data_IF_964321798737
#
_entry.id   IF_964321798737
#
_cell.length_a   1.000
_cell.length_b   1.000
_cell.length_c   1.000
_cell.angle_alpha   90.00
_cell.angle_beta   90.00
_cell.angle_gamma   90.00
#
_symmetry.space_group_name_H-M   'P 1'
#
loop_
_entity.id
_entity.type
_entity.pdbx_description
1 polymer ?
#
# COMPACT_ATOMS: atom_id res chain seq x y z
N UNK A 1 -103.75 25.46 -21.26
CA UNK A 1 -103.04 26.80 -22.20
C UNK A 1 -102.95 27.97 -21.18
N UNK A 2 -102.17 28.72 -21.01
CA UNK A 2 -101.56 29.85 -20.51
C UNK A 2 -101.89 30.28 -19.04
N UNK A 3 -100.61 30.71 -18.03
CA UNK A 3 -99.72 31.37 -18.20
C UNK A 3 -99.03 31.68 -16.82
N UNK A 4 -97.80 32.12 -16.73
CA UNK A 4 -96.81 33.16 -15.65
C UNK A 4 -97.02 32.63 -14.19
N UNK A 5 -96.50 33.41 -13.45
CA UNK A 5 -95.02 34.38 -13.71
C UNK A 5 -94.61 33.92 -12.14
N UNK A 6 -92.54 33.65 -12.42
CA UNK A 6 -92.60 34.66 -11.36
C UNK A 6 -90.97 35.24 -11.59
N UNK A 7 -90.37 36.23 -11.35
CA UNK A 7 -89.35 36.54 -11.61
C UNK A 7 -88.88 37.20 -10.02
N UNK A 8 -87.34 37.98 -9.57
CA UNK A 8 -86.41 38.01 -10.31
C UNK A 8 -84.85 37.85 -9.02
N UNK A 9 -83.83 38.31 -9.85
CA UNK A 9 -82.55 38.93 -9.08
C UNK A 9 -81.92 37.62 -8.00
N UNK A 10 -80.31 37.84 -7.36
CA UNK A 10 -79.37 39.06 -8.28
C UNK A 10 -78.23 37.89 -7.88
N UNK A 11 -76.89 38.66 -8.28
CA UNK A 11 -75.52 38.31 -8.63
C UNK A 11 -74.65 37.40 -7.42
N UNK A 12 -74.13 36.98 -7.48
CA UNK A 12 -72.48 37.53 -6.16
C UNK A 12 -71.50 36.26 -7.38
N UNK A 13 -70.16 37.53 -7.39
CA UNK A 13 -68.98 37.09 -7.68
C UNK A 13 -68.63 35.86 -8.10
N UNK A 14 -67.55 35.52 -8.95
CA UNK A 14 -67.16 34.42 -9.73
C UNK A 14 -65.62 34.85 -9.06
N UNK A 15 -64.89 34.09 -8.06
CA UNK A 15 -63.51 34.11 -7.90
C UNK A 15 -63.12 32.61 -7.24
N UNK A 16 -62.74 31.66 -8.22
CA UNK A 16 -61.37 30.75 -8.12
C UNK A 16 -60.17 30.29 -9.23
N UNK A 17 -59.31 30.72 -8.80
CA UNK A 17 -57.83 30.55 -10.00
C UNK A 17 -57.97 28.84 -9.66
N UNK A 18 -57.59 28.15 -11.01
CA UNK A 18 -56.59 27.04 -11.12
C UNK A 18 -55.62 27.24 -11.35
N UNK A 19 -54.73 27.52 -10.52
CA UNK A 19 -53.08 27.39 -10.95
C UNK A 19 -53.10 25.78 -10.80
N UNK A 20 -52.70 25.20 -12.00
CA UNK A 20 -52.20 23.84 -12.18
C UNK A 20 -50.78 24.18 -11.95
N UNK A 21 -50.09 23.35 -10.69
CA UNK A 21 -48.68 23.78 -10.52
C UNK A 21 -48.41 22.31 -10.84
N UNK A 22 -47.23 22.16 -12.13
CA UNK A 22 -46.60 21.21 -12.44
C UNK A 22 -45.45 21.23 -12.00
N UNK A 23 -45.50 20.31 -10.56
CA UNK A 23 -44.08 19.97 -9.88
C UNK A 23 -43.71 19.04 -10.51
N UNK A 24 -42.49 19.08 -11.04
CA UNK A 24 -41.53 18.61 -11.29
C UNK A 24 -40.66 18.13 -10.17
N UNK A 25 -40.83 17.21 -9.78
CA UNK A 25 -39.53 16.95 -8.74
C UNK A 25 -38.37 16.48 -9.52
N UNK A 26 -37.44 17.74 -9.73
CA UNK A 26 -36.36 17.31 -10.47
C UNK A 26 -35.51 16.71 -8.71
N UNK A 27 -35.49 15.73 -8.49
CA UNK A 27 -34.85 14.91 -7.63
C UNK A 27 -33.76 13.98 -8.29
N UNK A 28 -32.57 14.72 -8.74
CA UNK A 28 -31.36 14.63 -9.45
C UNK A 28 -30.24 15.21 -9.92
N UNK A 29 -29.27 15.16 -9.55
CA UNK A 29 -28.24 15.49 -9.80
C UNK A 29 -27.26 17.17 -9.09
N UNK A 30 -27.45 16.50 -7.91
CA UNK A 30 -26.20 17.23 -6.99
C UNK A 30 -24.97 16.51 -6.67
N UNK A 31 -24.42 16.02 -7.65
CA UNK A 31 -23.52 15.03 -8.05
C UNK A 31 -22.04 15.39 -8.60
N UNK A 32 -22.45 16.32 -9.81
CA UNK A 32 -20.90 16.29 -10.69
C UNK A 32 -19.91 16.95 -10.26
N UNK A 33 -20.10 18.04 -9.62
CA UNK A 33 -19.09 19.25 -8.90
C UNK A 33 -18.07 18.75 -8.01
N UNK A 34 -18.69 18.24 -7.23
CA UNK A 34 -17.13 17.24 -6.21
C UNK A 34 -16.75 16.20 -6.94
N UNK A 35 -17.28 14.89 -7.51
CA UNK A 35 -17.09 14.00 -8.63
C UNK A 35 -16.21 14.62 -9.57
N UNK A 36 -16.37 15.69 -10.26
CA UNK A 36 -15.63 15.80 -11.28
C UNK A 36 -14.04 16.87 -10.62
N UNK A 37 -14.11 16.97 -9.55
CA UNK A 37 -12.82 17.78 -8.91
C UNK A 37 -11.83 16.72 -8.17
N UNK A 38 -12.25 15.34 -7.55
CA UNK A 38 -11.52 14.64 -7.21
C UNK A 38 -10.57 14.05 -8.41
N UNK A 39 -11.45 13.58 -9.24
CA UNK A 39 -10.85 12.73 -10.61
C UNK A 39 -10.07 13.95 -11.44
N UNK A 40 -10.72 15.29 -11.54
CA UNK A 40 -9.45 16.42 -12.16
C UNK A 40 -7.51 15.92 -11.63
N UNK A 41 -7.96 15.58 -10.28
CA UNK A 41 -6.38 16.17 -9.26
C UNK A 41 -5.64 14.53 -9.58
N UNK A 42 -6.16 13.30 -10.57
CA UNK A 42 -5.12 12.57 -10.73
C UNK A 42 -4.54 12.35 -11.69
N UNK A 43 -3.61 13.54 -11.68
CA UNK A 43 -2.62 13.87 -13.15
C UNK A 43 -1.92 12.51 -13.35
N UNK A 44 -1.39 11.60 -12.48
CA UNK A 44 -0.62 10.78 -12.52
C UNK A 44 -1.59 9.43 -13.92
N UNK A 45 -2.43 9.44 -13.81
CA UNK A 45 -3.04 8.60 -14.74
C UNK A 45 -2.74 8.62 -16.23
N UNK A 46 -3.05 10.30 -16.40
CA UNK A 46 -2.40 10.95 -17.80
C UNK A 46 -0.96 10.41 -17.98
N UNK A 47 -0.05 11.35 -16.92
CA UNK A 47 1.28 10.41 -17.01
C UNK A 47 1.51 9.23 -17.64
N UNK A 48 1.03 8.23 -16.40
CA UNK A 48 1.29 6.78 -16.81
C UNK A 48 0.43 6.21 -18.43
N UNK A 49 -0.17 7.11 -18.76
CA UNK A 49 -1.28 6.67 -20.20
C UNK A 49 -1.88 5.51 -19.67
N UNK A 50 -2.68 5.49 -18.45
CA UNK A 50 -3.41 4.76 -17.43
C UNK A 50 -4.71 4.09 -18.48
N UNK A 51 -5.38 5.64 -19.79
CA UNK A 51 -6.60 4.73 -20.65
C UNK A 51 -5.93 3.88 -21.33
N UNK A 52 -5.15 4.26 -22.05
CA UNK A 52 -4.61 3.15 -23.57
C UNK A 52 -3.89 1.80 -22.42
N UNK A 53 -3.26 1.78 -21.19
CA UNK A 53 -2.77 0.62 -20.91
C UNK A 53 -4.58 -0.35 -20.69
N UNK A 54 -5.10 0.02 -19.96
CA UNK A 54 -6.44 0.06 -19.50
C UNK A 54 -7.35 -0.82 -20.80
N UNK A 55 -7.31 -0.56 -22.23
CA UNK A 55 -7.71 -1.00 -23.22
C UNK A 55 -7.16 -2.66 -23.36
N UNK A 56 -5.91 -2.82 -23.11
CA UNK A 56 -5.12 -4.34 -22.91
C UNK A 56 -5.10 -4.48 -21.60
N UNK A 57 -4.60 -4.27 -20.75
CA UNK A 57 -5.22 -4.96 -19.00
C UNK A 57 -5.64 -3.71 -17.87
N UNK A 58 -6.65 -4.03 -17.23
CA UNK A 58 -7.14 -3.04 -15.98
C UNK A 58 -6.13 -3.77 -14.49
N UNK A 59 -5.58 -5.17 -14.83
CA UNK A 59 -4.77 -5.86 -13.75
C UNK A 59 -5.46 -6.99 -13.02
N UNK A 60 -6.70 -7.34 -13.58
CA UNK A 60 -7.24 -8.17 -13.56
C UNK A 60 -6.72 -9.73 -13.43
N UNK A 61 -7.40 -10.55 -12.47
CA UNK A 61 -6.48 -11.99 -12.23
C UNK A 61 -4.77 -11.48 -10.94
N UNK A 62 -5.13 -10.54 -10.70
CA UNK A 62 -4.01 -9.90 -9.15
C UNK A 62 -4.66 -9.33 -8.21
N UNK A 63 -4.23 -10.07 -7.28
CA UNK A 63 -4.90 -9.62 -6.07
C UNK A 63 -3.42 -9.00 -5.20
N UNK A 64 -4.06 -8.06 -4.31
CA UNK A 64 -2.69 -6.93 -3.63
C UNK A 64 -3.37 -7.35 -2.14
N UNK A 65 -2.34 -7.53 -1.32
CA UNK A 65 -2.57 -7.10 -0.26
C UNK A 65 -2.57 -5.80 0.57
N UNK A 66 -2.89 -4.61 1.23
CA UNK A 66 -3.08 -3.81 1.76
C UNK A 66 -2.83 -3.76 2.91
N UNK A 67 -1.73 -3.33 3.37
CA UNK A 67 -1.29 -3.33 4.62
C UNK A 67 -1.55 -2.14 5.58
N UNK A 68 -2.41 -1.56 6.38
CA UNK A 68 -2.34 -0.91 6.61
C UNK A 68 -3.75 -0.06 7.67
N UNK A 69 -4.18 0.69 7.18
CA UNK A 69 -5.15 1.60 8.81
C UNK A 69 -6.64 0.43 8.90
N UNK A 70 -6.71 -0.44 8.37
CA UNK A 70 -7.82 -1.04 7.76
C UNK A 70 -8.50 -0.77 5.95
N UNK A 71 -9.60 -1.36 5.87
CA UNK A 71 -10.11 -0.68 4.13
C UNK A 71 -11.65 -0.67 4.24
N UNK A 72 -12.34 0.33 3.92
CA UNK A 72 -13.51 0.26 4.00
C UNK A 72 -14.28 -0.02 2.67
N UNK A 73 -15.03 -1.35 2.82
CA UNK A 73 -14.95 -1.54 1.10
C UNK A 73 -16.50 -1.34 0.68
N UNK A 74 -17.17 -0.10 1.24
CA UNK A 74 -18.52 0.26 1.05
C UNK A 74 -18.28 1.85 0.70
N UNK A 75 -17.19 2.58 0.67
CA UNK A 75 -16.96 3.36 -0.37
C UNK A 75 -17.37 3.38 -2.14
N UNK A 76 -18.22 4.28 -3.06
CA UNK A 76 -18.26 3.37 -4.14
C UNK A 76 -17.42 3.23 -4.66
N UNK A 77 -16.35 3.59 -4.78
CA UNK A 77 -14.83 3.55 -5.66
C UNK A 77 -14.34 2.10 -5.43
N UNK A 78 -15.06 1.64 -4.33
CA UNK A 78 -14.28 -0.14 -3.63
C UNK A 78 -15.73 -1.26 -3.51
N UNK A 79 -16.84 -0.96 -3.69
CA UNK A 79 -17.53 -2.08 -3.64
C UNK A 79 -17.56 -2.90 -4.73
N UNK A 80 -17.13 -3.99 -3.78
CA UNK A 80 -16.88 -5.49 -5.12
C UNK A 80 -15.26 -5.64 -5.52
N UNK A 81 -14.27 -4.51 -5.06
CA UNK A 81 -13.11 -4.86 -5.18
C UNK A 81 -12.31 -4.91 -3.71
N UNK A 82 -13.01 -5.08 -2.73
CA UNK A 82 -12.18 -5.68 -1.29
C UNK A 82 -12.99 -7.28 -1.22
N UNK A 83 -11.47 -8.19 -0.70
CA UNK A 83 -11.93 -9.31 -0.48
C UNK A 83 -11.64 -9.64 1.34
N UNK A 84 -11.94 -10.84 1.65
CA UNK A 84 -11.73 -11.00 3.59
C UNK A 84 -10.19 -10.65 2.95
N UNK A 85 -9.98 -10.09 4.14
CA UNK A 85 -8.55 -9.87 4.68
C UNK A 85 -8.52 -10.14 5.94
N UNK A 86 -7.27 -9.71 7.01
CA UNK A 86 -7.09 -9.95 8.14
C UNK A 86 -6.91 -8.59 9.34
N UNK A 87 -7.43 -8.82 10.37
CA UNK A 87 -7.49 -7.41 11.27
C UNK A 87 -5.74 -8.00 12.34
N UNK A 88 -4.84 -7.47 12.13
CA UNK A 88 -3.69 -7.70 12.98
C UNK A 88 -3.73 -6.95 14.25
N UNK A 89 -4.61 -5.78 14.41
CA UNK A 89 -4.23 -5.11 15.95
C UNK A 89 -4.41 -5.61 16.87
N UNK A 90 -5.51 -6.47 17.37
CA UNK A 90 -6.26 -6.86 17.97
C UNK A 90 -6.71 -6.16 18.82
N UNK A 91 -7.40 -4.93 18.25
CA UNK A 91 -8.53 -4.06 18.80
C UNK A 91 -10.31 -4.32 18.71
N UNK A 92 -10.99 -3.72 18.55
CA UNK A 92 -11.91 -3.32 18.39
C UNK A 92 -12.17 -3.30 16.76
N UNK A 93 -13.36 -4.47 16.10
CA UNK A 93 -13.48 -4.13 14.46
C UNK A 93 -12.92 -5.18 13.89
N UNK A 94 -12.57 -5.49 12.81
CA UNK A 94 -12.65 -6.06 11.89
C UNK A 94 -11.37 -5.92 10.76
N UNK A 95 -11.04 -6.08 9.98
CA UNK A 95 -10.32 -5.55 8.72
C UNK A 95 -10.79 -4.50 7.39
N UNK A 96 -11.66 -4.40 7.64
CA UNK A 96 -12.41 -3.30 7.14
C UNK A 96 -13.03 -1.58 7.62
N UNK A 97 -12.77 -1.99 9.37
CA UNK A 97 -12.60 -0.59 10.16
C UNK A 97 -11.22 -0.20 10.52
N UNK A 98 -11.39 0.96 9.11
CA UNK A 98 -10.12 1.81 8.50
C UNK A 98 -10.74 3.08 9.48
N UNK A 99 -9.52 3.07 10.75
CA UNK A 99 -9.79 3.80 11.69
C UNK A 99 -9.14 5.51 11.61
N UNK A 100 -8.42 5.66 9.97
CA UNK A 100 -8.14 6.53 9.35
C UNK A 100 -8.20 7.38 8.19
N UNK A 101 -8.73 6.27 6.90
CA UNK A 101 -9.12 7.13 5.16
C UNK A 101 -7.76 6.81 5.00
N UNK A 102 -6.85 6.39 5.72
CA UNK A 102 -5.48 6.45 4.83
C UNK A 102 -5.49 4.63 4.42
N UNK A 103 -5.62 3.79 4.64
CA UNK A 103 -5.37 2.41 3.48
C UNK A 103 -6.68 2.69 2.74
N UNK A 104 -8.11 3.05 3.18
CA UNK A 104 -8.72 3.17 2.03
C UNK A 104 -8.45 3.83 0.88
N UNK A 105 -8.00 5.19 1.00
CA UNK A 105 -7.31 5.99 0.55
C UNK A 105 -5.97 4.88 -0.68
N UNK A 106 -5.35 4.38 0.22
CA UNK A 106 -4.13 3.65 -1.07
C UNK A 106 -4.95 2.15 -1.81
N UNK A 107 -5.96 1.77 -1.01
CA UNK A 107 -6.80 0.63 -1.70
C UNK A 107 -7.63 1.50 -3.11
N UNK A 108 -7.55 2.40 -2.93
CA UNK A 108 -8.80 3.38 -4.14
C UNK A 108 -7.64 3.72 -4.80
N UNK A 109 -6.19 4.08 -4.87
CA UNK A 109 -5.29 4.97 -5.62
C UNK A 109 -5.06 3.28 -6.34
N UNK A 110 -5.11 2.23 -5.77
CA UNK A 110 -4.12 0.84 -6.49
C UNK A 110 -5.96 0.73 -7.52
N UNK A 111 -6.70 -0.02 -6.98
CA UNK A 111 -8.22 -0.64 -7.33
C UNK A 111 -9.44 0.01 -7.65
N UNK A 112 -9.44 1.30 -7.08
CA UNK A 112 -10.63 1.88 -7.21
C UNK A 112 -11.28 2.41 -8.69
N UNK A 113 -12.68 2.05 -8.47
CA UNK A 113 -13.45 1.67 -9.99
C UNK A 113 -14.13 3.16 -10.37
N UNK A 114 -13.79 4.07 -9.45
CA UNK A 114 -13.83 5.95 -9.45
C UNK A 114 -16.03 6.29 -9.73
N UNK A 115 -16.39 5.00 -9.28
CA UNK A 115 -17.66 4.88 -9.20
C UNK A 115 -18.28 5.74 -8.53
N UNK A 116 -19.36 6.81 -8.56
CA UNK A 116 -20.35 7.84 -7.34
C UNK A 116 -18.76 9.09 -7.45
N UNK A 117 -17.76 9.16 -8.27
CA UNK A 117 -17.01 10.19 -8.72
C UNK A 117 -16.14 10.07 -7.86
N UNK A 118 -16.04 9.00 -6.97
CA UNK A 118 -14.37 8.72 -6.34
C UNK A 118 -13.40 8.31 -7.17
N UNK A 119 -12.35 8.17 -6.39
CA UNK A 119 -11.22 7.54 -7.05
C UNK A 119 -10.89 6.88 -8.04
N UNK A 120 -10.46 6.55 -9.01
CA UNK A 120 -10.38 5.74 -10.13
C UNK A 120 -8.77 5.20 -9.45
N UNK A 121 -8.82 3.96 -9.42
CA UNK A 121 -6.93 3.38 -9.31
C UNK A 121 -6.28 3.30 -10.15
N UNK A 122 -5.03 2.84 -10.78
CA UNK A 122 -4.32 2.61 -11.65
C UNK A 122 -4.40 1.35 -11.97
N UNK A 123 -4.76 0.22 -11.45
CA UNK A 123 -5.34 -0.94 -11.53
C UNK A 123 -6.49 -1.51 -11.43
N UNK A 124 -7.75 -0.60 -11.71
CA UNK A 124 -9.15 -1.47 -11.68
C UNK A 124 -9.47 -2.31 -11.63
N UNK A 125 -8.52 -2.99 -12.38
CA UNK A 125 -9.12 -4.84 -12.40
C UNK A 125 -8.62 -5.57 -12.00
N UNK A 126 -7.81 -5.33 -10.43
CA UNK A 126 -6.98 -5.92 -9.26
C UNK A 126 -7.94 -5.89 -8.01
N UNK A 127 -8.18 -6.74 -7.27
CA UNK A 127 -8.61 -7.00 -6.23
C UNK A 127 -7.42 -6.33 -4.63
N UNK A 128 -8.39 -6.30 -4.10
CA UNK A 128 -7.66 -5.61 -2.68
C UNK A 128 -7.70 -6.80 -1.41
N UNK A 129 -7.09 -7.56 -0.50
CA UNK A 129 -6.94 -8.13 0.39
C UNK A 129 -6.61 -7.11 1.61
N UNK A 130 -7.22 -6.82 2.94
CA UNK A 130 -6.80 -5.40 3.93
C UNK A 130 -5.71 -6.29 5.02
N UNK A 131 -4.81 -6.00 5.37
CA UNK A 131 -4.59 -6.23 6.37
C UNK A 131 -4.90 -5.12 7.09
N UNK A 132 -5.40 -4.75 8.49
CA UNK A 132 -5.26 -3.54 9.07
C UNK A 132 -4.27 -3.92 10.47
N UNK A 133 -3.54 -2.70 10.65
CA UNK A 133 -2.79 -2.68 11.47
C UNK A 133 -3.03 -1.29 12.47
N UNK A 134 -2.13 -1.31 13.21
CA UNK A 134 -1.99 -0.24 14.18
C UNK A 134 -0.59 0.58 13.62
N UNK A 135 -1.22 1.90 13.42
CA UNK A 135 0.18 3.14 13.55
C UNK A 135 0.74 3.58 15.12
N UNK A 136 1.43 3.86 15.23
CA UNK A 136 1.80 4.15 16.66
C UNK A 136 1.21 4.79 17.52
N UNK A 137 0.16 5.97 16.55
CA UNK A 137 -0.95 6.37 17.60
C UNK A 137 -2.37 5.69 17.90
N UNK A 138 -2.19 5.01 16.88
CA UNK A 138 -3.52 4.03 17.25
C UNK A 138 -2.82 2.98 18.04
N UNK A 139 -2.12 2.71 18.36
CA UNK A 139 -1.09 1.57 19.58
C UNK A 139 -1.06 1.99 20.86
N UNK A 140 -0.89 3.32 21.19
CA UNK A 140 -0.63 4.55 22.25
C UNK A 140 -1.99 4.15 22.79
N UNK A 141 -3.28 3.88 22.12
CA UNK A 141 -4.65 5.06 22.24
C UNK A 141 -5.47 3.51 22.64
N UNK A 142 -4.85 2.37 21.91
CA UNK A 142 -5.62 1.07 21.79
C UNK A 142 -5.46 -0.23 22.29
N UNK A 143 -3.93 0.02 23.01
CA UNK A 143 -3.69 -1.67 23.81
C UNK A 143 -3.28 -2.49 22.86
N UNK A 144 -2.91 -2.10 21.43
CA UNK A 144 -2.83 -3.07 20.00
C UNK A 144 -1.76 -4.27 20.60
N UNK A 145 -2.25 -5.37 19.63
CA UNK A 145 -0.85 -6.05 19.34
C UNK A 145 0.62 -5.69 18.70
N UNK A 146 1.59 -5.31 19.36
CA UNK A 146 2.75 -4.73 19.50
C UNK A 146 3.45 -5.32 18.18
N UNK A 147 3.31 -6.33 17.54
CA UNK A 147 3.42 -7.34 16.46
C UNK A 147 2.84 -7.38 15.16
N UNK A 148 1.55 -6.59 15.01
CA UNK A 148 0.45 -6.46 14.13
C UNK A 148 1.42 -6.29 12.53
N UNK A 149 2.62 -5.34 12.91
CA UNK A 149 3.08 -5.49 11.15
C UNK A 149 3.79 -7.23 10.88
N UNK A 150 4.58 -7.28 11.35
CA UNK A 150 4.77 -8.65 11.65
C UNK A 150 3.96 -10.15 11.22
N UNK A 151 3.00 -10.15 11.57
CA UNK A 151 1.99 -10.60 11.70
C UNK A 151 0.85 -10.22 10.35
N UNK A 152 1.08 -9.17 9.90
CA UNK A 152 0.01 -8.53 8.67
C UNK A 152 0.95 -9.31 7.75
N UNK A 153 2.33 -9.19 8.06
CA UNK A 153 3.30 -9.52 6.62
C UNK A 153 3.05 -10.61 6.39
N UNK A 154 2.99 -11.80 7.29
CA UNK A 154 3.25 -13.23 7.30
C UNK A 154 1.90 -13.97 6.88
N UNK A 155 0.35 -13.32 7.24
CA UNK A 155 -0.69 -13.28 6.73
C UNK A 155 -0.94 -13.31 5.24
N UNK A 156 -0.56 -12.03 5.02
CA UNK A 156 -0.04 -11.51 3.72
C UNK A 156 0.26 -12.36 2.79
N UNK A 157 1.85 -13.08 3.13
CA UNK A 157 2.45 -13.81 2.19
C UNK A 157 1.04 -15.04 2.29
N UNK A 158 0.63 -15.52 3.36
CA UNK A 158 0.04 -16.80 3.20
C UNK A 158 -1.60 -16.94 2.68
N UNK A 159 -1.87 -15.52 1.69
CA UNK A 159 -2.85 -14.98 1.74
C UNK A 159 -2.58 -15.46 -0.74
N UNK A 160 -3.57 -15.14 -1.12
CA UNK A 160 -3.28 -15.32 -2.75
C UNK A 160 -3.24 -14.40 -3.31
N UNK A 161 -2.46 -13.18 -2.53
CA UNK A 161 -1.89 -12.31 -2.91
C UNK A 161 -0.94 -12.40 -3.73
N UNK A 162 -0.50 -11.56 -4.65
CA UNK A 162 0.77 -11.87 -5.63
C UNK A 162 1.60 -10.15 -5.35
N UNK A 163 1.07 -9.40 -4.80
CA UNK A 163 2.09 -8.06 -4.35
C UNK A 163 1.49 -7.82 -3.02
N UNK A 164 2.37 -7.06 -1.71
CA UNK A 164 2.03 -6.21 -0.58
C UNK A 164 2.52 -5.35 -0.48
N UNK A 165 1.57 -4.22 -0.69
CA UNK A 165 1.66 -2.75 -0.35
C UNK A 165 1.62 -2.19 0.97
N UNK A 166 2.58 -1.59 1.62
CA UNK A 166 3.13 -0.74 2.69
C UNK A 166 3.11 0.23 2.86
N UNK A 167 2.46 1.34 3.11
CA UNK A 167 2.50 2.62 3.14
C UNK A 167 2.81 3.29 4.24
N UNK A 168 3.69 2.40 5.29
CA UNK A 168 4.18 2.51 6.47
C UNK A 168 5.45 2.73 6.81
N UNK A 169 5.86 3.02 7.92
CA UNK A 169 7.00 3.02 8.42
C UNK A 169 7.20 3.41 9.59
N UNK A 170 9.09 3.09 10.13
CA UNK A 170 9.43 2.76 11.30
C UNK A 170 10.91 2.96 11.31
N UNK A 171 11.72 3.68 12.17
CA UNK A 171 13.40 3.58 11.90
C UNK A 171 14.09 2.75 12.62
N UNK A 172 12.55 1.66 13.35
CA UNK A 172 13.08 0.58 14.08
C UNK A 172 12.95 -0.64 13.33
N UNK A 173 13.66 -1.59 13.33
CA UNK A 173 13.62 -3.10 12.58
C UNK A 173 13.36 -3.74 14.07
N UNK A 174 12.73 -4.94 14.04
CA UNK A 174 12.59 -6.42 14.47
C UNK A 174 13.09 -7.40 14.35
N UNK A 175 13.73 -8.40 14.75
CA UNK A 175 13.35 -9.74 14.11
C UNK A 175 12.45 -10.67 13.27
N UNK A 176 11.12 -10.38 14.35
CA UNK A 176 10.03 -10.72 14.01
C UNK A 176 9.53 -10.41 12.11
N UNK A 177 9.48 -8.76 12.23
CA UNK A 177 9.11 -8.39 11.13
C UNK A 177 10.18 -8.84 9.54
N UNK A 178 11.46 -8.65 10.31
CA UNK A 178 12.59 -9.41 9.49
C UNK A 178 12.61 -10.88 8.97
N UNK A 179 11.96 -11.50 9.67
CA UNK A 179 11.69 -13.41 9.17
C UNK A 179 10.48 -13.10 8.43
N UNK A 180 9.34 -12.31 8.88
CA UNK A 180 8.10 -11.99 8.35
C UNK A 180 8.49 -12.07 6.62
N UNK A 181 8.92 -10.76 6.46
CA UNK A 181 9.80 -10.23 5.23
C UNK A 181 10.19 -11.35 4.05
N UNK A 182 11.37 -12.01 4.69
CA UNK A 182 11.95 -13.64 4.36
C UNK A 182 10.89 -14.27 4.01
N UNK A 183 10.18 -14.53 4.72
CA UNK A 183 8.93 -15.64 4.54
C UNK A 183 8.31 -15.28 3.20
N UNK A 184 7.79 -14.13 3.61
CA UNK A 184 7.31 -13.41 2.14
C UNK A 184 7.40 -13.35 0.90
N UNK A 185 9.15 -13.43 0.59
CA UNK A 185 9.99 -13.32 -0.43
C UNK A 185 10.20 -14.74 -1.36
N UNK A 186 10.33 -15.67 0.17
CA UNK A 186 10.37 -17.24 0.02
C UNK A 186 9.07 -17.59 -0.38
N UNK A 187 7.89 -17.11 -0.45
CA UNK A 187 6.47 -17.58 -0.71
C UNK A 187 6.20 -17.19 -2.26
N UNK A 188 7.32 -16.62 -2.98
CA UNK A 188 7.75 -15.39 -4.24
C UNK A 188 6.60 -14.13 -4.32
N UNK A 189 5.77 -13.26 -3.20
CA UNK A 189 5.70 -12.43 -2.89
C UNK A 189 6.76 -11.24 -3.35
N UNK A 190 6.31 -10.28 -4.01
CA UNK A 190 6.35 -8.57 -4.84
C UNK A 190 6.02 -8.10 -3.33
N UNK A 191 6.92 -7.00 -3.08
CA UNK A 191 6.18 -6.29 -1.78
C UNK A 191 6.99 -4.36 -2.20
N UNK A 192 6.32 -3.70 -1.80
CA UNK A 192 6.58 -2.03 -1.73
C UNK A 192 6.04 -1.86 -0.30
N UNK A 193 7.21 -0.69 -0.32
CA UNK A 193 7.06 -0.25 1.19
C UNK A 193 7.54 1.26 1.21
N UNK A 194 7.01 2.52 1.45
CA UNK A 194 7.07 3.53 1.48
C UNK A 194 7.78 4.35 2.79
N UNK A 195 9.58 4.95 1.68
CA UNK A 195 10.18 5.32 2.50
C UNK A 195 10.44 5.67 3.28
N UNK A 196 8.97 6.86 3.02
CA UNK A 196 8.96 7.79 4.73
C UNK A 196 9.07 9.55 4.12
N UNK A 197 8.55 10.05 5.01
CA UNK A 197 8.37 11.60 4.91
C UNK A 197 9.05 12.51 5.49
N UNK A 198 10.32 12.12 6.48
CA UNK A 198 11.02 12.80 7.22
C UNK A 198 12.41 13.87 6.80
N UNK A 199 11.99 14.17 5.68
CA UNK A 199 13.33 14.08 4.89
C UNK A 199 13.98 15.30 5.10
N UNK A 200 13.06 16.30 5.34
CA UNK A 200 13.49 17.55 6.29
C UNK A 200 13.74 17.39 7.50
N UNK A 201 13.46 16.40 7.98
CA UNK A 201 13.80 16.15 9.51
C UNK A 201 14.74 15.54 9.65
N UNK A 202 15.06 14.24 10.24
CA UNK A 202 16.15 13.44 10.38
C UNK A 202 16.53 12.18 8.89
N UNK A 203 15.74 12.69 8.58
CA UNK A 203 15.49 11.22 7.31
C UNK A 203 16.27 10.18 7.43
N UNK A 204 15.75 9.21 8.28
CA UNK A 204 15.88 8.08 9.12
C UNK A 204 15.44 7.29 8.08
N UNK A 205 16.69 6.14 7.43
CA UNK A 205 15.83 4.98 7.17
C UNK A 205 14.79 4.15 7.97
N UNK A 206 13.77 3.72 6.89
CA UNK A 206 12.28 3.57 7.79
C UNK A 206 12.37 1.77 6.99
N UNK A 207 11.69 1.05 7.74
CA UNK A 207 11.12 -0.31 7.77
C UNK A 207 10.14 -0.34 7.92
N UNK A 208 9.46 -1.17 6.70
CA UNK A 208 9.78 -2.21 6.15
C UNK A 208 10.92 -1.96 4.47
N UNK A 209 11.02 -0.70 4.23
CA UNK A 209 11.84 -0.09 3.32
C UNK A 209 12.87 -0.86 2.93
N UNK A 210 13.35 0.04 4.34
CA UNK A 210 15.23 -0.42 4.24
C UNK A 210 15.54 -2.17 4.31
N UNK A 211 14.41 -3.20 4.88
CA UNK A 211 14.78 -4.82 3.87
C UNK A 211 15.13 -4.65 2.99
N UNK A 212 16.15 -5.85 2.48
CA UNK A 212 16.89 -5.95 1.54
C UNK A 212 15.78 -6.57 0.46
N UNK A 213 14.80 -7.11 0.94
CA UNK A 213 13.95 -7.71 -0.01
C UNK A 213 12.68 -6.90 -0.13
N UNK A 214 12.44 -5.97 0.42
CA UNK A 214 11.41 -4.96 0.45
C UNK A 214 11.75 -3.63 -0.93
N UNK A 215 10.89 -3.36 -1.77
CA UNK A 215 11.54 -2.39 -2.65
C UNK A 215 10.73 -0.81 -2.31
N UNK A 216 11.83 -0.47 -1.79
CA UNK A 216 11.84 1.04 -1.27
C UNK A 216 11.19 1.68 -2.21
N UNK A 217 9.87 2.96 -1.96
CA UNK A 217 9.58 3.35 -3.00
C UNK A 217 9.10 5.45 -2.28
N UNK A 218 10.61 6.29 -3.25
CA UNK A 218 10.32 7.32 -3.08
C UNK A 218 9.32 8.18 -3.78
N UNK A 219 9.11 9.35 -2.82
CA UNK A 219 7.82 10.14 -3.64
C UNK A 219 8.22 11.19 -5.28
N UNK A 220 7.35 10.94 -5.82
CA UNK A 220 7.76 12.48 -6.72
C UNK A 220 6.45 13.11 -7.44
N UNK A 221 6.99 14.49 -7.80
CA UNK A 221 5.87 15.11 -8.18
C UNK A 221 5.79 15.07 -9.93
N UNK A 222 4.61 16.03 -10.46
CA UNK A 222 4.07 16.24 -11.73
C UNK A 222 5.18 16.58 -12.60
N UNK A 223 6.41 16.72 -12.52
CA UNK A 223 7.29 17.15 -13.08
C UNK A 223 8.70 16.26 -13.19
N UNK A 224 8.32 14.93 -12.34
CA UNK A 224 9.01 13.93 -12.16
C UNK A 224 10.23 13.84 -11.27
N UNK A 225 10.34 15.29 -10.76
CA UNK A 225 10.76 15.64 -9.48
C UNK A 225 10.56 14.76 -8.25
N UNK A 226 11.53 14.21 -7.27
CA UNK A 226 11.38 13.66 -6.11
C UNK A 226 10.48 15.07 -5.30
N UNK A 227 9.75 14.48 -4.26
CA UNK A 227 8.83 15.38 -3.30
C UNK A 227 9.74 16.03 -1.97
N UNK A 228 10.03 17.30 -1.39
CA UNK A 228 10.83 17.70 -0.50
C UNK A 228 10.70 16.93 0.50
N UNK A 229 9.46 16.13 0.62
CA UNK A 229 9.11 15.25 1.85
C UNK A 229 9.88 14.10 1.87
N UNK A 230 9.85 13.60 0.80
CA UNK A 230 10.67 11.92 0.46
C UNK A 230 12.09 11.82 1.03
N UNK A 231 11.67 10.76 1.89
CA UNK A 231 13.17 10.40 2.68
C UNK A 231 14.16 9.93 1.20
N UNK A 232 15.22 9.99 1.64
CA UNK A 232 16.47 9.72 0.14
C UNK A 232 17.45 8.99 0.79
N UNK A 233 17.82 8.05 0.43
CA UNK A 233 19.47 7.12 0.65
C UNK A 233 19.37 5.68 -0.55
N UNK A 234 19.76 4.47 0.58
CA UNK A 234 19.67 3.44 0.30
C UNK A 234 19.15 2.74 0.03
N UNK A 235 17.79 3.15 0.85
CA UNK A 235 16.52 2.29 0.99
C UNK A 235 15.45 2.94 -0.06
N UNK A 236 16.22 3.50 -1.18
CA UNK A 236 15.15 4.18 -2.58
C UNK A 236 15.74 3.25 -3.53
N UNK A 237 14.55 2.42 -3.81
CA UNK A 237 14.74 1.72 -5.30
C UNK A 237 13.89 2.00 -6.40
N UNK A 238 12.92 2.93 -5.85
CA UNK A 238 12.31 3.25 -7.48
C UNK A 238 11.37 4.68 -6.60
N UNK A 239 10.87 5.56 -7.55
CA UNK A 239 9.96 6.29 -7.30
C UNK A 239 8.57 5.84 -7.98
N UNK A 240 7.79 6.46 -7.69
CA UNK A 240 6.18 6.92 -8.02
C UNK A 240 5.58 8.19 -7.85
N UNK A 241 4.93 8.54 -8.55
CA UNK A 241 3.73 9.48 -8.16
C UNK A 241 2.99 9.62 -7.03
N UNK A 242 3.60 10.41 -6.30
CA UNK A 242 3.10 10.75 -4.64
C UNK A 242 2.49 12.38 -3.76
N UNK A 243 2.87 13.21 -4.95
CA UNK A 243 2.83 14.49 -4.63
C UNK A 243 1.20 14.80 -5.19
N UNK A 244 0.42 16.02 -4.50
CA UNK A 244 -0.88 16.47 -4.89
C UNK A 244 -1.49 15.64 -5.15
N UNK A 245 -1.70 13.81 -4.62
CA UNK A 245 -2.73 12.83 -4.93
C UNK A 245 -3.70 12.70 -4.11
N UNK A 246 -5.05 13.24 -4.36
CA UNK A 246 -6.51 13.12 -3.91
C UNK A 246 -6.09 11.88 -2.81
N UNK A 247 -7.15 12.35 -1.31
CA UNK A 247 -7.04 11.45 -0.35
C UNK A 247 -8.58 11.53 0.37
N UNK A 248 -8.83 10.83 0.70
CA UNK A 248 -10.40 10.82 2.02
C UNK A 248 -9.69 12.12 3.01
N UNK A 249 -10.26 12.41 3.20
CA UNK A 249 -9.96 14.02 4.48
C UNK A 249 -9.72 13.56 5.53
N UNK A 250 -11.00 12.01 6.22
CA UNK A 250 -10.86 11.73 7.39
C UNK A 250 -11.48 10.06 7.28
N UNK A 251 -11.61 9.49 8.21
CA UNK A 251 -12.80 8.24 8.36
C UNK A 251 -14.22 8.24 8.27
N UNK A 252 -14.71 9.54 7.56
CA UNK A 252 -15.72 9.67 8.20
C UNK A 252 -16.35 9.04 7.06
N UNK A 253 -15.34 9.23 5.48
CA UNK A 253 -15.63 8.95 4.12
C UNK A 253 -16.06 9.92 3.59
N UNK A 254 -16.55 11.49 4.08
CA UNK A 254 -17.64 12.15 3.47
C UNK A 254 -16.95 13.14 2.16
N UNK A 255 -15.91 13.11 2.46
CA UNK A 255 -15.15 14.03 1.33
C UNK A 255 -13.31 13.86 0.88
N UNK A 256 -13.37 14.15 -0.36
CA UNK A 256 -11.84 14.27 -0.70
C UNK A 256 -11.17 15.28 -0.80
N UNK A 257 -10.07 15.60 -0.27
CA UNK A 257 -9.07 16.48 0.54
C UNK A 257 -7.75 16.25 -0.96
N UNK A 258 -7.30 17.73 -1.26
CA UNK A 258 -6.27 17.59 -1.80
C UNK A 258 -4.97 16.74 -0.75
N UNK A 259 -4.29 16.14 -1.30
CA UNK A 259 -3.17 15.49 -0.29
C UNK A 259 -1.97 16.21 -0.68
N UNK A 260 -1.63 16.12 0.85
CA UNK A 260 0.18 17.17 1.27
C UNK A 260 0.58 16.30 0.47
N UNK A 261 0.61 15.69 0.16
CA UNK A 261 1.76 14.55 -0.64
C UNK A 261 2.00 13.10 0.61
N UNK A 262 2.67 12.31 -0.01
CA UNK A 262 3.44 11.00 0.68
C UNK A 262 3.96 9.88 -0.22
N UNK A 263 5.01 9.22 0.57
CA UNK A 263 5.49 8.15 0.33
C UNK A 263 4.60 7.11 -0.04
N UNK A 264 3.21 7.25 0.52
CA UNK A 264 2.49 6.02 0.71
C UNK A 264 1.31 6.01 -0.57
N UNK A 265 1.26 7.28 -1.34
CA UNK A 265 0.62 7.15 -2.59
C UNK A 265 1.37 6.72 -3.60
N UNK A 266 2.85 7.12 -3.54
CA UNK A 266 3.65 6.10 -4.45
C UNK A 266 3.83 5.19 -4.31
N UNK A 267 3.72 4.60 -2.95
CA UNK A 267 4.15 2.97 -2.77
C UNK A 267 2.45 2.29 -3.22
N UNK A 268 1.49 3.04 -3.10
CA UNK A 268 0.21 2.24 -3.89
C UNK A 268 0.17 2.46 -5.41
N UNK A 269 0.57 3.82 -5.77
CA UNK A 269 0.58 3.58 -7.35
C UNK A 269 2.02 2.52 -7.84
N UNK A 270 3.31 2.51 -7.49
CA UNK A 270 3.98 1.60 -7.61
C UNK A 270 3.37 0.17 -7.78
N UNK A 271 2.62 -0.84 -6.30
CA UNK A 271 2.39 -1.56 -6.40
C UNK A 271 0.91 -1.95 -7.30
N UNK A 272 0.49 -0.38 -8.03
CA UNK A 272 -0.64 -1.08 -9.06
C UNK A 272 -0.27 -1.23 -10.03
N UNK A 273 1.26 -0.17 -10.37
CA UNK A 273 2.07 -0.66 -11.72
C UNK A 273 2.59 -2.02 -11.89
N UNK A 274 2.99 -2.69 -10.70
CA UNK A 274 3.34 -4.17 -10.97
C UNK A 274 1.87 -4.91 -10.83
N UNK A 275 0.98 -4.91 -10.49
CA UNK A 275 -0.58 -5.80 -11.04
C UNK A 275 -0.60 -5.15 -12.13
N UNK A 276 -0.40 -4.25 -13.00
CA UNK A 276 -0.87 -4.17 -14.32
C UNK A 276 0.22 -5.18 -15.22
N UNK A 277 1.36 -4.48 -15.27
CA UNK A 277 2.69 -5.59 -15.74
C UNK A 277 2.23 -7.35 -15.41
N UNK A 278 2.19 -7.56 -14.45
CA UNK A 278 1.59 -9.04 -13.78
C UNK A 278 0.56 -9.58 -14.78
N UNK A 279 -0.58 -8.67 -14.58
CA UNK A 279 -1.76 -9.14 -15.60
C UNK A 279 -1.71 -9.34 -16.48
N UNK A 280 -0.97 -8.62 -17.63
CA UNK A 280 -0.39 -8.72 -18.66
C UNK A 280 0.91 -10.02 -19.05
N UNK A 281 1.24 -9.91 -18.12
CA UNK A 281 2.05 -11.19 -18.06
C UNK A 281 1.74 -12.44 -16.88
N UNK A 282 0.92 -13.23 -17.08
CA UNK A 282 0.11 -13.70 -15.80
C UNK A 282 1.28 -14.83 -15.38
N UNK A 283 1.98 -15.41 -15.88
CA UNK A 283 3.29 -16.49 -15.73
C UNK A 283 4.66 -16.22 -15.32
N UNK A 284 4.87 -14.91 -15.32
CA UNK A 284 5.85 -14.00 -15.04
C UNK A 284 5.72 -14.34 -13.45
N UNK A 285 7.49 -14.80 -12.78
CA UNK A 285 7.54 -14.57 -11.23
C UNK A 285 7.68 -12.22 -10.77
N UNK A 286 7.58 -12.65 -9.41
CA UNK A 286 7.88 -11.35 -9.16
C UNK A 286 9.25 -10.74 -9.01
N UNK A 287 10.45 -11.23 -9.59
CA UNK A 287 11.49 -10.98 -10.04
C UNK A 287 11.82 -10.39 -11.12
N UNK A 288 10.86 -11.12 -12.30
CA UNK A 288 10.07 -10.58 -13.59
C UNK A 288 9.50 -9.06 -13.86
N UNK A 289 8.54 -9.39 -13.02
CA UNK A 289 7.82 -8.12 -13.23
C UNK A 289 8.56 -7.22 -12.38
N UNK A 290 9.32 -7.31 -11.69
CA UNK A 290 10.05 -5.96 -10.60
C UNK A 290 10.92 -5.94 -11.82
N UNK A 291 11.68 -6.61 -12.41
CA UNK A 291 12.89 -6.29 -13.39
C UNK A 291 12.81 -5.87 -14.29
N UNK A 292 11.79 -5.65 -15.47
CA UNK A 292 10.81 -4.56 -16.21
C UNK A 292 10.53 -3.67 -15.91
N UNK A 293 10.19 -3.42 -14.70
CA UNK A 293 9.79 -1.91 -13.91
C UNK A 293 11.32 -1.25 -13.07
N UNK A 294 11.91 -1.77 -13.01
CA UNK A 294 13.98 -0.99 -12.78
C UNK A 294 13.90 -1.14 -14.41
N UNK A 295 13.75 -1.87 -15.45
CA UNK A 295 14.48 -1.82 -16.43
C UNK A 295 13.97 -0.53 -17.27
N UNK A 296 12.85 -0.31 -17.10
CA UNK A 296 12.04 0.97 -17.93
C UNK A 296 11.64 2.01 -17.22
N UNK A 297 12.39 1.88 -16.17
CA UNK A 297 11.79 3.19 -15.37
C UNK A 297 12.51 4.83 -15.92
N UNK A 298 11.77 5.61 -15.80
CA UNK A 298 12.30 6.76 -16.29
C UNK A 298 13.19 7.93 -15.73
N UNK A 299 14.86 7.63 -16.08
CA UNK A 299 15.67 8.12 -15.63
C UNK A 299 16.63 8.98 -16.45
N UNK A 300 17.74 10.22 -16.52
CA UNK A 300 18.77 10.50 -16.54
C UNK A 300 19.70 10.24 -16.72
N UNK A 301 20.15 9.16 -15.66
CA UNK A 301 21.66 8.44 -15.37
C UNK A 301 21.99 7.49 -15.88
N UNK A 302 22.85 6.73 -15.87
CA UNK A 302 23.26 5.63 -16.94
C UNK A 302 21.89 4.50 -15.96
N UNK A 303 21.59 3.26 -17.54
CA UNK A 303 21.29 2.45 -16.59
C UNK A 303 22.29 1.47 -15.85
N UNK A 304 21.51 0.76 -14.71
CA UNK A 304 22.36 -0.18 -13.73
C UNK A 304 22.67 1.14 -12.48
N UNK A 305 22.77 2.25 -12.37
CA UNK A 305 23.85 3.00 -11.76
C UNK A 305 22.26 3.35 -10.76
N UNK A 306 21.59 3.87 -9.37
CA UNK A 306 20.95 4.24 -8.26
C UNK A 306 21.20 5.73 -8.31
N UNK A 307 19.91 6.22 -8.17
CA UNK A 307 19.87 7.68 -8.12
C UNK A 307 19.40 7.25 -6.18
N UNK A 308 20.11 7.79 -5.35
CA UNK A 308 19.48 8.20 -3.63
C UNK A 308 18.08 8.65 -3.51
N UNK A 309 17.64 9.51 -4.34
CA UNK A 309 16.31 10.13 -4.65
C UNK A 309 15.18 9.74 -5.26
N UNK A 310 15.49 9.01 -6.69
CA UNK A 310 14.40 7.93 -7.58
C UNK A 310 15.01 6.56 -7.85
N UNK A 311 16.40 6.01 -7.12
CA UNK A 311 16.48 4.81 -7.58
C UNK A 311 16.75 4.38 -8.58
N UNK A 312 15.87 3.22 -9.18
CA UNK A 312 16.20 3.51 -10.84
C UNK A 312 15.72 4.17 -11.58
N UNK A 313 14.77 4.61 -11.05
CA UNK A 313 13.84 5.77 -11.75
C UNK A 313 12.66 6.17 -11.42
N UNK A 314 11.50 6.66 -12.14
CA UNK A 314 10.07 6.78 -12.26
C UNK A 314 9.42 5.56 -12.56
N UNK A 315 8.39 4.76 -12.19
CA UNK A 315 7.94 3.71 -12.37
C UNK A 315 6.93 3.64 -13.93
N UNK A 316 7.28 3.47 -15.18
CA UNK A 316 6.60 3.16 -16.21
C UNK A 316 5.68 2.14 -16.69
N UNK A 317 5.20 1.78 -15.92
CA UNK A 317 4.52 0.33 -16.51
C UNK A 317 3.92 0.37 -18.25
N UNK A 318 3.21 1.40 -18.64
CA UNK A 318 3.41 1.89 -20.22
C UNK A 318 4.68 1.43 -21.10
N UNK A 319 5.45 1.19 -20.71
CA UNK A 319 6.90 1.01 -21.35
C UNK A 319 6.53 -0.22 -21.62
N UNK A 320 6.40 -1.33 -20.75
CA UNK A 320 6.43 -2.37 -21.26
C UNK A 320 4.61 -3.03 -21.76
N UNK A 321 3.85 -2.48 -21.10
CA UNK A 321 2.04 -2.93 -21.37
C UNK A 321 2.04 -2.27 -23.16
N UNK A 322 2.37 -0.90 -23.02
CA UNK A 322 2.27 -0.69 -24.62
C UNK A 322 3.42 -0.96 -25.81
N UNK A 323 4.85 -1.11 -25.17
CA UNK A 323 5.34 -0.72 -26.01
C UNK A 323 6.05 -2.15 -26.06
N UNK A 324 6.09 -3.43 -25.19
CA UNK A 324 7.18 -4.50 -25.30
C UNK A 324 8.35 -4.58 -24.61
N UNK A 325 8.66 -3.29 -23.98
CA UNK A 325 10.00 -3.41 -23.85
C UNK A 325 10.11 -3.40 -22.25
N UNK A 326 11.18 -3.64 -21.97
CA UNK A 326 11.47 -4.34 -20.17
C UNK A 326 12.39 -5.48 -20.66
N UNK A 327 13.72 -6.08 -19.82
CA UNK A 327 14.09 -7.20 -19.73
C UNK A 327 13.54 -7.59 -18.69
N UNK A 328 12.75 -8.96 -19.03
CA UNK A 328 12.24 -9.80 -17.31
C UNK A 328 13.86 -10.17 -16.79
N UNK A 329 14.45 -10.70 -17.28
CA UNK A 329 15.24 -11.33 -16.98
C UNK A 329 15.25 -12.50 -16.34
N UNK A 330 16.40 -13.19 -15.31
CA UNK A 330 15.69 -14.60 -14.64
C UNK A 330 14.94 -14.53 -13.69
N UNK A 331 13.89 -15.48 -13.88
CA UNK A 331 12.58 -15.78 -12.94
C UNK A 331 13.17 -15.99 -11.66
N UNK A 332 14.49 -16.28 -11.32
CA UNK A 332 14.93 -16.82 -9.74
C UNK A 332 16.04 -16.17 -9.32
N UNK A 333 16.30 -14.72 -10.29
CA UNK A 333 17.75 -14.03 -9.57
C UNK A 333 16.58 -12.29 -8.70
N UNK A 334 16.93 -11.94 -7.64
CA UNK A 334 16.19 -11.17 -7.33
C UNK A 334 16.87 -10.19 -7.48
N UNK A 335 15.65 -8.79 -8.41
CA UNK A 335 17.14 -7.58 -8.91
C UNK A 335 17.22 -6.92 -7.71
N UNK A 336 17.07 -6.90 -6.78
CA UNK A 336 17.33 -5.77 -5.37
C UNK A 336 18.51 -6.39 -4.35
N UNK A 337 18.82 -7.84 -4.32
CA UNK A 337 19.99 -8.45 -4.06
C UNK A 337 20.78 -8.95 -4.77
N UNK A 338 20.31 -9.30 -5.94
CA UNK A 338 21.18 -10.36 -7.16
C UNK A 338 21.74 -11.70 -6.72
N UNK A 339 20.68 -12.03 -5.62
CA UNK A 339 20.81 -13.06 -5.06
C UNK A 339 19.52 -14.22 -5.36
N UNK A 340 19.79 -15.70 -6.00
CA UNK A 340 18.66 -16.53 -5.73
C UNK A 340 17.33 -16.89 -4.79
N UNK A 341 16.46 -16.68 -5.25
CA UNK A 341 15.11 -16.93 -4.64
C UNK A 341 14.80 -18.05 -4.92
N UNK A 342 14.11 -19.03 -3.67
CA UNK A 342 13.43 -20.49 -4.05
C UNK A 342 12.32 -20.22 -3.72
N UNK A 343 11.71 -19.31 -3.81
CA UNK A 343 10.03 -19.02 -4.06
C UNK A 343 8.97 -19.07 -4.88
N UNK A 344 10.09 -18.98 -6.36
CA UNK A 344 8.89 -18.88 -7.66
C UNK A 344 8.41 -20.06 -7.99
N UNK A 345 7.04 -20.15 -8.39
CA UNK A 345 6.14 -20.95 -8.85
C UNK A 345 6.33 -21.26 -10.47
N UNK A 346 7.30 -19.95 -10.94
CA UNK A 346 7.28 -20.56 -12.37
C UNK A 346 8.31 -21.40 -13.15
N UNK A 347 8.28 -22.73 -12.95
CA UNK A 347 8.40 -23.64 -13.55
C UNK A 347 7.83 -24.76 -13.51
N UNK A 348 7.68 -25.61 -14.51
CA UNK A 348 7.31 -26.76 -14.16
C UNK A 348 8.88 -27.63 -14.18
N UNK A 349 9.09 -28.13 -13.31
CA UNK A 349 10.12 -29.17 -12.72
C UNK A 349 10.41 -29.49 -14.36
N UNK A 350 11.33 -29.43 -15.18
CA UNK A 350 12.53 -30.41 -16.23
C UNK A 350 11.88 -31.62 -15.79
N UNK A 351 11.08 -32.42 -16.00
CA UNK A 351 11.30 -34.07 -15.31
C UNK A 351 12.89 -34.52 -16.15
N UNK A 352 13.60 -34.89 -14.94
CA UNK A 352 15.45 -35.45 -15.40
C UNK A 352 14.41 -37.39 -15.77
N UNK A 353 14.43 -37.18 -17.06
CA UNK A 353 14.66 -38.41 -17.37
C UNK A 353 15.45 -39.07 -17.95
N UNK A 354 15.93 -40.07 -16.60
CA UNK A 354 17.33 -41.04 -17.09
C UNK A 354 17.34 -41.32 -18.67
N UNK A 355 18.63 -40.87 -18.75
CA UNK A 355 19.23 -41.08 -19.80
C UNK A 355 20.06 -42.36 -20.15
N UNK A 356 19.11 -43.60 -20.57
CA UNK A 356 19.46 -45.28 -20.39
C UNK A 356 21.03 -45.08 -21.31
N UNK A 357 22.04 -44.92 -20.79
CA UNK A 357 23.24 -45.56 -21.42
C UNK A 357 23.45 -46.93 -21.29
N UNK A 358 23.29 -47.69 -22.17
CA UNK A 358 23.91 -49.02 -22.65
C UNK A 358 25.55 -49.27 -22.19
N UNK A 359 25.50 -50.25 -21.10
CA UNK A 359 27.52 -51.07 -21.21
C UNK A 359 28.35 -50.30 -21.47
N UNK A 360 28.96 -50.39 -20.61
CA UNK A 360 29.67 -51.94 -20.40
C UNK A 360 30.76 -51.89 -19.27
N UNK A 361 30.54 -53.40 -18.62
CA UNK A 361 31.57 -54.07 -17.83
C UNK A 361 32.37 -54.75 -18.32
N UNK A 362 33.26 -55.45 -17.79
CA UNK A 362 33.83 -55.93 -16.21
C UNK A 362 35.03 -55.59 -15.99
N UNK A 363 35.56 -55.46 -15.20
CA UNK A 363 36.75 -55.73 -14.26
C UNK A 363 36.33 -56.09 -12.87
N UNK A 364 36.26 -56.95 -11.79
CA UNK A 364 36.31 -57.14 -10.74
C UNK A 364 37.27 -56.97 -9.31
N UNK A 365 37.28 -56.46 -8.30
CA UNK A 365 38.25 -56.70 -7.00
C UNK A 365 37.59 -55.56 -5.93
N UNK A 366 37.18 -55.53 -5.02
CA UNK A 366 37.44 -56.67 -3.83
C UNK A 366 37.33 -56.22 -2.96
N UNK A 367 36.34 -56.35 -1.47
CA UNK A 367 37.36 -56.07 -0.02
C UNK A 367 36.47 -54.51 0.16
N UNK A 368 35.37 -54.27 1.32
CA UNK A 368 35.24 -54.76 2.67
C UNK A 368 35.28 -53.59 3.79
N UNK A 369 34.25 -52.96 4.21
CA UNK A 369 33.84 -53.25 5.49
C UNK A 369 34.28 -52.82 6.43
N UNK A 370 32.92 -52.18 7.69
CA UNK A 370 32.90 -51.91 8.76
C UNK A 370 33.69 -50.34 8.91
N UNK A 371 32.26 -49.15 9.65
CA UNK A 371 32.01 -49.39 10.59
C UNK A 371 33.33 -48.41 11.73
N UNK A 372 33.08 -47.16 12.88
CA UNK A 372 33.05 -47.02 13.99
C UNK A 372 32.79 -45.87 14.21
N UNK A 373 32.42 -45.61 15.23
CA UNK A 373 31.43 -44.76 16.16
C UNK A 373 32.46 -44.05 17.25
N UNK A 374 32.21 -43.41 17.93
CA UNK A 374 32.25 -42.74 19.68
C UNK A 374 32.50 -41.18 18.95
N UNK A 375 31.83 -40.05 19.82
CA UNK A 375 31.56 -39.84 21.02
C UNK A 375 32.53 -39.53 22.38
N UNK A 376 32.57 -38.28 22.58
CA UNK A 376 33.03 -37.79 24.03
C UNK A 376 33.67 -36.47 23.98
N UNK A 377 33.37 -35.28 24.66
CA UNK A 377 32.80 -34.76 25.52
C UNK A 377 33.53 -35.27 27.20
N UNK A 378 34.69 -34.13 27.39
CA UNK A 378 35.49 -33.98 28.82
C UNK A 378 35.43 -32.36 29.26
N UNK A 379 35.09 -32.38 30.51
CA UNK A 379 34.75 -31.38 31.48
C UNK A 379 35.46 -31.50 32.01
N UNK A 380 36.70 -30.25 32.15
CA UNK A 380 36.79 -30.05 33.66
C UNK A 380 37.00 -28.35 34.87
N UNK A 381 36.41 -28.36 35.36
CA UNK A 381 36.54 -27.53 36.31
C UNK A 381 37.81 -27.15 36.79
N UNK A 382 38.35 -25.71 37.24
CA UNK A 382 38.78 -25.05 38.31
C UNK A 382 38.02 -24.00 38.84
N UNK A 383 37.80 -24.04 40.35
CA UNK A 383 36.98 -22.41 40.40
C UNK A 383 38.42 -21.80 41.43
N UNK A 384 38.12 -20.61 41.04
CA UNK A 384 38.80 -19.56 42.47
C UNK A 384 37.95 -18.43 42.56
N UNK A 385 37.22 -18.33 44.00
CA UNK A 385 36.72 -17.21 44.34
C UNK A 385 37.57 -16.02 45.19
N UNK A 386 36.60 -14.89 44.65
CA UNK A 386 37.12 -13.74 45.19
C UNK A 386 36.04 -12.48 46.01
N UNK A 387 35.70 -12.54 46.30
CA UNK A 387 34.56 -11.77 47.36
C UNK A 387 34.98 -10.23 47.59
N UNK A 388 34.06 -9.27 47.20
CA UNK A 388 34.21 -8.21 48.29
C UNK A 388 33.57 -6.80 48.16
N UNK A 389 32.13 -6.81 48.42
CA UNK A 389 32.08 -5.12 49.51
C UNK A 389 31.20 -4.51 48.34
N UNK A 390 29.30 -4.58 48.72
CA UNK A 390 28.50 -3.21 48.42
C UNK A 390 28.49 -2.39 49.65
N UNK A 391 28.35 -1.51 49.67
CA UNK A 391 27.13 -0.51 49.52
C UNK A 391 26.25 0.21 49.28
N UNK A 392 24.88 0.26 48.98
CA UNK A 392 23.86 1.18 49.21
C UNK A 392 24.11 2.64 49.40
N UNK A 393 23.73 3.37 48.06
CA UNK A 393 23.16 4.61 48.86
C UNK A 393 22.15 4.79 47.78
N UNK A 394 20.53 5.42 48.67
CA UNK A 394 19.44 5.88 47.64
C UNK A 394 19.42 7.96 47.71
N UNK A 395 18.79 7.85 47.10
CA UNK A 395 17.64 8.89 47.31
C UNK A 395 17.85 10.40 46.45
N UNK A 396 16.89 10.80 45.65
CA UNK A 396 16.44 11.77 45.13
C UNK A 396 16.43 12.98 44.26
N UNK A 397 15.71 13.30 43.46
CA UNK A 397 15.66 14.35 42.49
C UNK A 397 16.07 14.62 41.28
N UNK A 398 14.95 14.57 40.53
CA UNK A 398 13.16 15.55 40.61
C UNK A 398 12.71 15.77 39.41
N UNK A 399 11.45 15.98 39.68
CA UNK A 399 10.37 16.33 38.19
C UNK A 399 10.69 17.69 38.12
N UNK A 400 10.39 18.29 36.99
CA UNK A 400 9.71 19.44 36.33
C UNK A 400 10.74 19.19 34.50
N UNK A 401 9.79 19.52 33.95
CA UNK A 401 8.16 20.25 33.74
C UNK A 401 7.88 20.85 31.88
N UNK A 402 7.15 20.36 31.98
CA UNK A 402 6.18 20.37 30.47
C UNK A 402 6.16 21.44 29.55
N UNK A 403 6.23 22.38 28.35
CA UNK A 403 5.25 23.08 27.69
C UNK A 403 5.87 24.45 27.30
N UNK A 404 6.32 24.43 25.97
CA UNK A 404 5.81 25.54 24.73
C UNK A 404 5.84 25.08 23.68
N UNK A 405 4.53 25.26 22.99
CA UNK A 405 4.14 26.17 22.21
C UNK A 405 2.63 26.12 22.04
N UNK A 406 2.05 26.52 22.60
CA UNK A 406 0.24 27.05 22.61
C UNK A 406 0.45 28.75 22.80
N UNK A 407 0.47 29.25 21.89
CA UNK A 407 0.15 31.00 22.78
C UNK A 407 0.09 31.65 21.45
N UNK A 408 -0.56 31.66 20.55
CA UNK A 408 -1.50 32.51 19.87
C UNK A 408 -2.30 31.97 18.29
N UNK A 409 -3.29 32.42 19.25
CA UNK A 409 -4.72 32.76 18.66
C UNK A 409 -5.93 32.92 19.17
N UNK A 410 -6.25 32.75 20.45
CA UNK A 410 -7.30 32.38 21.66
C UNK A 410 -7.23 33.89 22.03
N UNK A 411 -6.89 35.07 21.11
CA UNK A 411 -6.85 36.62 21.58
C UNK A 411 -8.29 37.36 20.90
N UNK A 412 -8.62 36.76 20.27
CA UNK A 412 -9.59 37.55 18.87
C UNK A 412 -11.09 37.11 19.01
N UNK A 413 -11.58 36.28 19.77
CA UNK A 413 -13.04 36.56 19.69
C UNK A 413 -13.35 36.80 20.90
N UNK A 414 -13.29 37.38 22.16
CA UNK A 414 -13.79 37.67 23.18
C UNK A 414 -14.17 39.47 23.20
N UNK A 415 -14.07 40.24 21.96
CA UNK A 415 -14.44 41.51 21.90
C UNK A 415 -15.84 41.97 20.47
N UNK A 416 -16.77 41.14 20.74
CA UNK A 416 -17.89 41.58 19.97
C UNK A 416 -19.19 41.11 20.37
N UNK A 417 -20.02 41.58 21.42
CA UNK A 417 -20.82 41.36 22.25
C UNK A 417 -21.30 41.84 23.68
N UNK A 418 -21.61 43.59 23.31
CA UNK A 418 -22.27 44.76 24.20
C UNK A 418 -21.93 46.06 24.09
N UNK A 419 -22.56 46.80 23.57
CA UNK A 419 -23.08 48.15 23.19
C UNK A 419 -22.51 48.11 21.43
#
# INVERSE_FOLDING_TARGET
MTAGMSRPQKRVLSALAVAASWSVVFVGAAQPAAAADVQSKQWYLKAMQAEEMWKITTGEGVQLAVIDTGVNPETPSLRGQVLKGLDATGAEGDENDDYSGHGTTMAELIAGTGKGGGIKGLAPGAKIIPMRIGTSDFQKKHSSNVHDWADAIRAAADSDAKIISMSFGSPYSTPKEREAVKYAQAKGKLFFAAVGNDAQGRNRDEYPASYPQAVGVSSADKNGKVSEYSQNGNSVDVAAPGNEIPRWCDNSFQSYCDGEGGTSAATAIASASAALVWSANPDWTANQVLNVLFDTAGRDWKKGDRSAYLGHGLIRPAMNILKGKGDPGDPDISPLTNERTTGSPASPAASEQPSTSASDQPAQSGKGGEADETVAAGDSNTSASGDDGAPLGLILGGIAGVAVLGGVVFALVRRRGAA
#
